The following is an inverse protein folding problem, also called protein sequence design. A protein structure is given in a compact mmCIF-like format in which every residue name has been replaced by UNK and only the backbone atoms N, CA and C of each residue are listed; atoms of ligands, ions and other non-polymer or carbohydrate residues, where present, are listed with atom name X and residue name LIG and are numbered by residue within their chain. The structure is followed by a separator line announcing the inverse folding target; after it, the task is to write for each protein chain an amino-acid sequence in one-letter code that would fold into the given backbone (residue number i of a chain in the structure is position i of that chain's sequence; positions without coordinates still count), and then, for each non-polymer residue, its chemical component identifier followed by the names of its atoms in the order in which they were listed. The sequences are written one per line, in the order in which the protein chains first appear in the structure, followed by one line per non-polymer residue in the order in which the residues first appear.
data_IF_595396368048
#
_entry.id   IF_595396368048
#
_cell.length_a   1.000
_cell.length_b   1.000
_cell.length_c   1.000
_cell.angle_alpha   90.00
_cell.angle_beta   90.00
_cell.angle_gamma   90.00
#
_symmetry.space_group_name_H-M   'P 1'
#
loop_
_entity.id
_entity.type
_entity.pdbx_description
1 polymer ?
#
# COMPACT_ATOMS: atom_id res chain seq x y z
N UNK A 1 24.75 -96.38 -76.33
CA UNK A 1 25.25 -97.06 -75.70
C UNK A 1 26.73 -96.37 -74.88
N UNK A 2 27.56 -97.03 -74.16
CA UNK A 2 27.17 -97.18 -72.81
C UNK A 2 28.11 -96.28 -72.11
N UNK A 3 27.88 -95.62 -70.80
CA UNK A 3 27.78 -95.86 -68.75
C UNK A 3 29.56 -95.71 -68.52
N UNK A 4 29.63 -94.73 -67.66
CA UNK A 4 30.30 -95.08 -66.20
C UNK A 4 31.70 -95.23 -66.19
N UNK A 5 32.21 -94.62 -65.28
CA UNK A 5 33.37 -94.92 -63.73
C UNK A 5 34.58 -94.48 -64.35
N UNK A 6 34.95 -93.56 -62.86
CA UNK A 6 35.52 -93.03 -61.93
C UNK A 6 37.68 -93.51 -62.23
N UNK A 7 38.11 -92.63 -62.00
CA UNK A 7 39.03 -92.50 -60.60
C UNK A 7 40.59 -91.39 -60.95
N UNK A 8 40.50 -90.86 -60.10
CA UNK A 8 41.81 -89.91 -59.76
C UNK A 8 43.01 -90.98 -59.85
N UNK A 9 44.68 -89.69 -59.66
CA UNK A 9 45.08 -89.22 -59.22
C UNK A 9 45.50 -88.45 -58.80
N UNK A 10 45.38 -87.39 -57.70
CA UNK A 10 47.14 -87.01 -56.77
C UNK A 10 48.30 -86.60 -57.27
N UNK A 11 48.43 -85.09 -56.91
CA UNK A 11 49.54 -84.40 -56.58
C UNK A 11 51.14 -84.26 -57.23
N UNK A 12 50.75 -83.06 -56.91
CA UNK A 12 52.63 -82.52 -57.47
C UNK A 12 52.69 -80.95 -56.41
N UNK A 13 53.72 -80.97 -55.78
CA UNK A 13 54.36 -80.35 -54.72
C UNK A 13 55.11 -79.20 -55.07
N UNK A 14 55.21 -78.19 -54.99
CA UNK A 14 56.13 -77.02 -54.07
C UNK A 14 57.37 -76.12 -55.20
N UNK A 15 57.21 -75.18 -55.18
CA UNK A 15 58.54 -74.15 -54.77
C UNK A 15 58.24 -72.73 -55.29
N UNK A 16 57.73 -71.92 -55.07
CA UNK A 16 58.08 -70.65 -53.73
C UNK A 16 59.53 -69.74 -53.97
N UNK A 17 59.43 -68.47 -54.74
CA UNK A 17 60.02 -67.01 -54.26
C UNK A 17 58.94 -66.27 -54.04
N UNK A 18 59.41 -65.42 -53.01
CA UNK A 18 58.51 -64.43 -52.53
C UNK A 18 58.21 -63.37 -52.88
N UNK A 19 57.41 -62.66 -53.31
CA UNK A 19 56.81 -61.18 -52.56
C UNK A 19 56.51 -60.36 -51.53
N UNK A 20 57.16 -59.41 -51.52
CA UNK A 20 57.15 -59.16 -49.52
C UNK A 20 55.71 -58.23 -48.88
N UNK A 21 55.28 -58.92 -47.90
CA UNK A 21 54.67 -59.03 -47.37
C UNK A 21 54.12 -57.41 -45.92
N UNK A 22 55.25 -56.70 -46.75
CA UNK A 22 54.84 -54.95 -45.79
C UNK A 22 53.72 -54.08 -45.94
N UNK A 23 53.00 -54.34 -47.36
CA UNK A 23 51.82 -53.95 -47.87
C UNK A 23 49.94 -54.39 -47.13
N UNK A 24 50.22 -55.48 -46.65
CA UNK A 24 49.08 -56.15 -45.82
C UNK A 24 48.58 -56.06 -44.53
N UNK A 25 49.79 -55.20 -43.98
CA UNK A 25 49.30 -54.86 -42.05
C UNK A 25 48.62 -53.52 -42.05
N UNK A 26 48.93 -52.36 -42.68
CA UNK A 26 48.02 -51.09 -42.87
C UNK A 26 46.81 -50.87 -43.06
N UNK A 27 46.59 -51.71 -44.14
CA UNK A 27 44.97 -51.69 -44.38
C UNK A 27 43.98 -52.51 -43.18
N UNK A 28 44.47 -53.67 -42.66
CA UNK A 28 43.67 -54.17 -41.74
C UNK A 28 43.30 -53.23 -40.36
N UNK A 29 44.81 -52.76 -40.12
CA UNK A 29 44.29 -51.76 -38.67
C UNK A 29 43.80 -49.94 -38.81
N UNK A 30 43.43 -50.21 -40.28
CA UNK A 30 42.70 -48.85 -41.20
C UNK A 30 41.61 -48.90 -41.10
N UNK A 31 40.68 -50.43 -41.50
CA UNK A 31 39.59 -51.03 -41.41
C UNK A 31 38.74 -51.01 -39.82
N UNK A 32 39.76 -51.64 -38.94
CA UNK A 32 39.13 -51.99 -37.65
C UNK A 32 38.97 -50.84 -37.11
N UNK A 33 39.89 -49.27 -36.75
CA UNK A 33 39.51 -48.30 -36.45
C UNK A 33 38.71 -47.55 -37.61
N UNK A 34 38.07 -47.56 -38.38
CA UNK A 34 37.13 -47.20 -39.00
C UNK A 34 35.63 -47.65 -38.66
N UNK A 35 35.80 -48.81 -38.16
CA UNK A 35 34.41 -49.53 -37.65
C UNK A 35 34.35 -49.46 -36.03
N UNK A 36 35.43 -49.16 -35.62
CA UNK A 36 34.99 -48.86 -33.46
C UNK A 36 34.32 -47.05 -33.98
N UNK A 37 34.82 -46.49 -34.82
CA UNK A 37 34.65 -45.07 -34.88
C UNK A 37 32.61 -44.42 -35.39
N UNK A 38 32.68 -45.68 -35.96
CA UNK A 38 30.95 -45.72 -36.54
C UNK A 38 30.10 -46.19 -35.75
N UNK A 39 30.79 -47.59 -34.90
CA UNK A 39 29.81 -47.95 -33.44
C UNK A 39 30.15 -46.66 -32.61
N UNK A 40 30.83 -46.30 -32.27
CA UNK A 40 30.82 -45.03 -31.13
C UNK A 40 30.14 -43.88 -31.57
N UNK A 41 29.58 -43.69 -33.07
CA UNK A 41 29.46 -42.28 -33.24
C UNK A 41 27.48 -42.91 -33.41
N UNK A 42 27.26 -44.41 -33.87
CA UNK A 42 26.00 -44.59 -33.47
C UNK A 42 25.23 -45.21 -32.48
N UNK A 43 26.26 -45.34 -31.47
CA UNK A 43 26.02 -45.07 -29.71
C UNK A 43 25.05 -43.57 -29.59
N UNK A 44 26.43 -42.80 -29.76
CA UNK A 44 26.17 -41.35 -29.67
C UNK A 44 24.64 -40.77 -29.85
N UNK A 45 24.30 -41.09 -31.34
CA UNK A 45 23.48 -40.70 -32.02
C UNK A 45 21.99 -41.32 -31.24
N UNK A 46 22.04 -42.75 -31.06
CA UNK A 46 21.08 -43.20 -29.89
C UNK A 46 20.84 -42.69 -28.90
N UNK A 47 22.09 -42.35 -27.88
CA UNK A 47 21.98 -41.26 -26.93
C UNK A 47 20.83 -40.09 -27.02
N UNK A 48 21.23 -39.19 -28.38
CA UNK A 48 21.04 -37.80 -28.39
C UNK A 48 19.65 -38.32 -29.44
N UNK A 49 18.90 -39.23 -29.42
CA UNK A 49 17.39 -39.36 -29.93
C UNK A 49 16.81 -39.99 -28.82
N UNK A 50 17.55 -40.57 -27.64
CA UNK A 50 16.86 -40.96 -27.16
C UNK A 50 16.37 -39.91 -25.23
N UNK A 51 18.01 -39.16 -25.47
CA UNK A 51 17.47 -37.62 -24.82
C UNK A 51 15.93 -36.72 -25.08
N UNK A 52 15.89 -36.37 -26.85
CA UNK A 52 14.62 -35.60 -27.62
C UNK A 52 13.71 -36.48 -27.37
N UNK A 53 13.66 -38.02 -27.24
CA UNK A 53 11.74 -38.70 -27.08
C UNK A 53 12.08 -38.20 -25.86
N UNK A 54 12.47 -38.49 -24.12
CA UNK A 54 12.26 -38.49 -22.85
C UNK A 54 11.64 -36.57 -23.23
N UNK A 55 12.23 -35.74 -23.57
CA UNK A 55 12.46 -34.61 -23.75
C UNK A 55 10.90 -34.16 -24.17
N UNK A 56 10.52 -34.80 -25.65
CA UNK A 56 8.90 -35.01 -26.01
C UNK A 56 7.58 -35.54 -25.05
N UNK A 57 8.00 -36.96 -24.71
CA UNK A 57 7.13 -37.44 -23.03
C UNK A 57 6.68 -36.72 -21.81
N UNK A 58 8.17 -36.02 -21.36
CA UNK A 58 8.01 -35.30 -20.59
C UNK A 58 7.06 -33.63 -20.83
N UNK A 59 6.55 -33.28 -22.03
CA UNK A 59 6.39 -32.46 -22.60
C UNK A 59 4.92 -33.00 -23.25
N UNK A 60 4.99 -33.86 -23.03
CA UNK A 60 3.47 -34.50 -23.58
C UNK A 60 2.70 -35.12 -21.98
N UNK A 61 3.45 -35.06 -21.04
CA UNK A 61 3.12 -35.19 -19.83
C UNK A 61 1.56 -35.06 -19.52
N UNK A 62 0.36 -35.70 -20.28
CA UNK A 62 -1.00 -35.10 -19.83
C UNK A 62 -1.15 -35.05 -18.22
N UNK A 63 -0.23 -35.29 -17.39
CA UNK A 63 -0.81 -34.71 -16.05
C UNK A 63 -0.29 -33.39 -15.78
N UNK A 64 1.07 -33.58 -16.31
CA UNK A 64 1.65 -32.13 -15.89
C UNK A 64 1.13 -31.28 -17.03
N UNK A 65 0.58 -31.24 -17.81
CA UNK A 65 -0.03 -30.26 -19.13
C UNK A 65 -1.78 -29.74 -18.44
N UNK A 66 -2.00 -30.93 -18.05
CA UNK A 66 -3.62 -30.66 -17.27
C UNK A 66 -3.81 -30.05 -15.87
N UNK A 67 -2.45 -29.97 -15.17
CA UNK A 67 -2.18 -29.18 -13.88
C UNK A 67 -1.78 -27.93 -14.04
N UNK A 68 -1.07 -27.30 -15.60
CA UNK A 68 -0.64 -26.04 -15.70
C UNK A 68 -1.95 -25.59 -15.85
N UNK A 69 -2.79 -26.46 -17.32
CA UNK A 69 -4.36 -25.73 -17.74
C UNK A 69 -5.82 -25.48 -16.47
N UNK A 70 -5.31 -26.73 -15.61
CA UNK A 70 -6.53 -26.18 -14.63
C UNK A 70 -5.84 -24.68 -13.57
N UNK A 71 -4.37 -24.71 -13.62
CA UNK A 71 -4.27 -23.72 -12.93
C UNK A 71 -3.97 -22.31 -13.44
N UNK A 72 -4.01 -21.95 -14.70
CA UNK A 72 -4.61 -21.19 -15.67
C UNK A 72 -5.95 -20.92 -16.08
N UNK A 73 -6.67 -21.61 -16.03
CA UNK A 73 -7.77 -21.60 -16.12
C UNK A 73 -8.50 -21.20 -14.91
N UNK A 74 -8.30 -21.05 -13.50
CA UNK A 74 -8.33 -20.64 -12.35
C UNK A 74 -7.91 -20.13 -12.10
N UNK A 75 -6.58 -19.20 -12.95
CA UNK A 75 -6.47 -17.80 -12.51
C UNK A 75 -7.16 -17.26 -13.58
N UNK A 76 -7.63 -17.38 -14.38
CA UNK A 76 -8.42 -16.82 -15.19
C UNK A 76 -9.78 -16.31 -14.97
N UNK A 77 -10.11 -17.18 -14.16
CA UNK A 77 -11.75 -17.63 -13.05
C UNK A 77 -11.16 -16.84 -12.24
N UNK A 78 -10.30 -16.64 -11.59
CA UNK A 78 -10.44 -15.46 -10.39
C UNK A 78 -9.61 -14.15 -11.02
N UNK A 79 -9.41 -14.17 -11.86
CA UNK A 79 -9.55 -12.89 -12.37
C UNK A 79 -11.11 -12.10 -13.32
N UNK A 80 -11.57 -13.45 -14.24
CA UNK A 80 -13.01 -12.97 -14.34
C UNK A 80 -14.00 -13.16 -13.31
N UNK A 81 -14.08 -13.69 -12.44
CA UNK A 81 -14.16 -13.18 -11.15
C UNK A 81 -14.36 -11.49 -10.46
N UNK A 82 -12.74 -11.19 -10.37
CA UNK A 82 -12.60 -10.28 -10.00
C UNK A 82 -13.61 -9.16 -10.86
N UNK A 83 -12.96 -9.60 -11.74
CA UNK A 83 -13.59 -8.32 -13.05
C UNK A 83 -15.37 -8.11 -13.26
N UNK A 84 -16.01 -9.33 -13.08
CA UNK A 84 -17.38 -8.98 -12.86
C UNK A 84 -17.91 -8.93 -11.75
N UNK A 85 -17.12 -9.42 -10.33
CA UNK A 85 -17.69 -8.12 -9.37
C UNK A 85 -17.24 -6.97 -9.31
N UNK A 86 -15.98 -6.30 -9.58
CA UNK A 86 -16.02 -4.92 -10.05
C UNK A 86 -17.12 -4.06 -11.22
N UNK A 87 -17.62 -5.75 -11.69
CA UNK A 87 -18.93 -5.47 -12.53
C UNK A 87 -20.63 -4.48 -12.73
N UNK A 88 -19.94 -5.76 -10.88
CA UNK A 88 -21.74 -6.01 -10.84
C UNK A 88 -22.31 -5.08 -9.59
N UNK A 89 -21.33 -4.40 -8.68
CA UNK A 89 -20.94 -3.61 -7.64
C UNK A 89 -20.45 -2.45 -7.83
N UNK A 90 -20.94 -1.37 -8.29
CA UNK A 90 -21.87 0.17 -6.95
C UNK A 90 -20.59 0.97 -7.00
N UNK A 91 -21.15 2.61 -6.89
CA UNK A 91 -20.64 3.26 -6.62
C UNK A 91 -19.29 3.49 -6.19
N UNK A 92 -18.36 4.57 -6.66
CA UNK A 92 -17.23 4.67 -5.93
C UNK A 92 -17.14 5.01 -4.69
N UNK A 93 -18.43 5.09 -4.23
CA UNK A 93 -18.41 6.30 -2.95
C UNK A 93 -19.40 5.16 -1.95
N UNK A 94 -18.50 4.74 -0.22
CA UNK A 94 -19.56 4.44 0.81
C UNK A 94 -19.56 5.88 1.53
N UNK A 95 -20.92 5.61 2.39
CA UNK A 95 -21.35 6.62 3.17
C UNK A 95 -21.37 6.08 4.30
N UNK A 96 -20.91 6.76 5.62
CA UNK A 96 -20.66 6.22 7.07
C UNK A 96 -21.39 7.26 7.72
N UNK A 97 -22.36 6.96 8.33
CA UNK A 97 -23.22 7.85 9.22
C UNK A 97 -22.18 7.55 10.56
N UNK A 98 -22.16 8.55 11.32
CA UNK A 98 -22.45 8.69 12.87
C UNK A 98 -23.46 8.18 13.52
N UNK A 99 -23.29 7.44 14.46
CA UNK A 99 -24.26 6.38 15.46
C UNK A 99 -25.32 7.38 16.05
N UNK A 100 -24.83 8.59 16.62
CA UNK A 100 -26.15 9.47 16.80
C UNK A 100 -27.04 10.31 16.39
N UNK A 101 -26.77 9.84 14.83
CA UNK A 101 -27.91 10.16 13.47
C UNK A 101 -28.85 9.54 13.35
N UNK A 102 -28.40 8.35 14.41
CA UNK A 102 -29.95 7.37 14.28
C UNK A 102 -30.93 7.99 15.16
N UNK A 103 -31.97 8.30 14.47
CA UNK A 103 -33.19 8.72 15.25
C UNK A 103 -34.10 10.02 14.35
N UNK A 104 -35.16 10.21 15.06
CA UNK A 104 -36.50 10.75 14.47
C UNK A 104 -35.20 12.21 14.20
N UNK A 105 -34.68 13.05 15.06
CA UNK A 105 -34.46 14.48 14.82
C UNK A 105 -33.74 14.41 13.56
N UNK A 106 -32.49 13.62 12.85
CA UNK A 106 -32.28 14.21 11.71
C UNK A 106 -32.64 13.58 10.98
N UNK A 107 -33.51 12.58 10.94
CA UNK A 107 -34.24 11.71 9.28
C UNK A 107 -34.46 12.73 8.16
N UNK A 108 -35.34 13.81 8.55
CA UNK A 108 -35.57 14.65 7.57
C UNK A 108 -34.52 15.08 6.68
N UNK A 109 -33.38 15.45 7.54
CA UNK A 109 -31.87 16.19 6.79
C UNK A 109 -31.57 14.76 6.49
N UNK A 110 -31.40 13.50 6.72
CA UNK A 110 -30.47 12.42 6.23
C UNK A 110 -31.65 12.29 4.63
N UNK A 111 -32.47 12.11 4.82
CA UNK A 111 -33.38 11.62 3.54
C UNK A 111 -32.89 12.87 2.47
N UNK A 112 -33.33 14.04 3.06
CA UNK A 112 -32.89 15.24 2.25
C UNK A 112 -31.14 15.16 1.48
N UNK A 113 -30.48 14.87 2.36
CA UNK A 113 -28.72 14.06 1.93
C UNK A 113 -29.36 13.39 0.88
N UNK A 114 -29.80 12.34 1.20
CA UNK A 114 -29.66 11.06 0.57
C UNK A 114 -30.30 11.16 -1.17
N UNK A 115 -31.19 11.78 -0.80
CA UNK A 115 -32.54 12.11 -2.03
C UNK A 115 -31.39 13.08 -3.16
N UNK A 116 -30.53 14.08 -2.61
CA UNK A 116 -29.57 14.89 -3.11
C UNK A 116 -28.05 14.12 -4.06
N UNK A 117 -28.23 13.68 -2.88
CA UNK A 117 -26.73 12.42 -3.49
C UNK A 117 -26.93 11.82 -4.45
N UNK A 118 -28.61 10.94 -4.66
CA UNK A 118 -29.02 10.42 -5.53
C UNK A 118 -28.95 11.22 -7.08
N UNK A 119 -29.59 12.45 -7.03
CA UNK A 119 -29.86 13.35 -7.97
C UNK A 119 -28.63 13.86 -8.46
N UNK A 120 -27.22 13.91 -8.01
CA UNK A 120 -26.36 14.24 -8.40
C UNK A 120 -25.31 13.55 -8.73
N UNK A 121 -25.96 11.90 -8.91
CA UNK A 121 -25.38 10.79 -8.96
C UNK A 121 -24.06 10.11 -8.70
N UNK A 122 -24.42 10.25 -6.89
CA UNK A 122 -23.28 10.01 -6.51
C UNK A 122 -23.55 9.26 -5.54
N UNK A 123 -24.93 8.55 -4.87
CA UNK A 123 -25.56 7.89 -4.40
C UNK A 123 -24.34 6.66 -4.19
N UNK A 124 -24.29 5.95 -3.13
CA UNK A 124 -23.50 4.73 -2.57
C UNK A 124 -23.36 3.91 -1.48
N UNK A 125 -22.81 2.70 -1.45
CA UNK A 125 -23.16 1.71 -0.41
C UNK A 125 -23.08 3.24 0.92
N UNK A 126 -24.26 2.47 1.38
CA UNK A 126 -24.36 3.31 3.26
C UNK A 126 -24.50 2.60 4.40
N UNK A 127 -23.56 2.43 5.10
CA UNK A 127 -22.90 2.13 6.30
C UNK A 127 -23.26 2.75 7.48
N UNK A 128 -24.59 2.59 8.62
CA UNK A 128 -24.76 3.33 9.83
C UNK A 128 -24.40 2.65 10.85
N UNK A 129 -23.15 3.44 11.67
CA UNK A 129 -21.79 2.82 12.30
C UNK A 129 -23.33 2.31 13.81
N UNK A 130 -22.80 1.93 14.74
CA UNK A 130 -22.88 1.28 15.91
C UNK A 130 -22.09 0.80 16.78
N UNK A 131 -21.86 1.17 17.98
CA UNK A 131 -21.06 0.72 19.00
C UNK A 131 -20.12 -0.57 18.98
N UNK A 132 -20.59 -1.82 18.36
CA UNK A 132 -19.70 -2.79 17.40
C UNK A 132 -19.44 -3.07 16.32
N UNK A 133 -18.78 -1.50 15.73
CA UNK A 133 -18.75 -1.62 14.51
C UNK A 133 -17.15 -1.12 14.45
N UNK A 134 -16.29 -1.27 14.41
CA UNK A 134 -14.93 -1.37 13.65
C UNK A 134 -15.12 0.01 12.39
N UNK A 135 -14.51 1.01 12.71
CA UNK A 135 -14.89 2.07 11.29
C UNK A 135 -13.48 1.70 10.33
N UNK A 136 -12.37 1.14 10.77
CA UNK A 136 -11.22 0.63 9.99
C UNK A 136 -11.47 -0.56 9.51
N UNK A 137 -11.99 -1.38 9.39
CA UNK A 137 -12.36 -2.72 9.47
C UNK A 137 -13.48 -2.45 8.09
N UNK A 138 -14.73 -1.51 8.35
CA UNK A 138 -15.39 -1.43 7.32
C UNK A 138 -14.93 -0.80 5.89
N UNK A 139 -13.75 0.35 6.60
CA UNK A 139 -13.37 0.94 5.20
C UNK A 139 -12.33 -0.12 4.70
N UNK A 140 -11.20 -0.87 4.89
CA UNK A 140 -11.08 -1.76 4.34
C UNK A 140 -11.37 -2.91 3.86
N UNK A 141 -12.75 -3.04 4.33
CA UNK A 141 -13.82 -4.05 3.35
C UNK A 141 -14.12 -3.23 2.14
N UNK A 142 -14.54 -2.44 2.51
CA UNK A 142 -15.52 -1.20 1.10
C UNK A 142 -14.18 -0.83 0.20
N UNK A 143 -12.58 -0.25 0.61
CA UNK A 143 -11.63 -0.86 -0.34
C UNK A 143 -11.15 -1.79 -0.84
N UNK A 144 -11.32 -2.95 -0.10
CA UNK A 144 -11.27 -4.26 -1.02
C UNK A 144 -12.71 -4.93 -2.13
N UNK A 145 -13.56 -3.85 -1.77
CA UNK A 145 -14.58 -4.37 -3.19
C UNK A 145 -14.12 -2.98 -4.30
N UNK A 146 -13.43 -2.43 -4.14
CA UNK A 146 -13.02 -1.54 -5.43
C UNK A 146 -13.42 0.35 -4.98
N UNK A 147 -14.05 0.41 -4.04
CA UNK A 147 -14.94 1.91 -3.27
C UNK A 147 -13.20 2.51 -3.16
N UNK A 148 -12.62 3.38 -3.46
CA UNK A 148 -11.96 4.67 -3.38
C UNK A 148 -12.38 5.61 -2.60
N UNK A 149 -13.69 5.92 -2.59
CA UNK A 149 -14.12 7.02 -2.05
C UNK A 149 -14.97 6.84 -0.71
N UNK A 150 -14.46 7.70 0.33
CA UNK A 150 -15.31 7.36 1.64
C UNK A 150 -16.08 8.51 2.18
N UNK A 151 -17.36 8.42 2.10
CA UNK A 151 -17.50 10.04 2.97
C UNK A 151 -18.39 9.35 4.32
N UNK A 152 -18.02 10.76 4.93
CA UNK A 152 -18.25 10.47 6.43
C UNK A 152 -19.34 11.64 6.27
N UNK A 153 -20.50 11.03 7.11
CA UNK A 153 -22.23 11.82 7.70
C UNK A 153 -21.44 12.25 9.69
N UNK A 154 -21.40 13.07 9.64
CA UNK A 154 -21.44 13.32 11.10
C UNK A 154 -20.40 14.94 11.25
N UNK A 155 -20.17 14.71 12.91
CA UNK A 155 -19.22 15.88 12.98
C UNK A 155 -17.74 15.18 13.76
N UNK A 156 -16.62 16.36 14.17
CA UNK A 156 -15.54 16.67 14.30
C UNK A 156 -14.73 15.41 14.91
N UNK A 157 -15.70 14.56 15.64
CA UNK A 157 -15.65 13.17 16.29
C UNK A 157 -14.79 12.56 15.41
N UNK A 158 -16.14 11.85 14.76
CA UNK A 158 -16.12 10.65 13.56
C UNK A 158 -15.26 11.28 12.16
N UNK A 159 -15.20 12.70 11.87
CA UNK A 159 -14.42 12.74 10.85
C UNK A 159 -12.85 12.75 11.57
N UNK A 160 -12.47 12.80 12.69
CA UNK A 160 -10.93 12.99 12.93
C UNK A 160 -10.69 11.04 12.77
N UNK A 161 -11.65 10.37 13.32
CA UNK A 161 -11.12 8.81 13.11
C UNK A 161 -11.08 8.29 11.69
N UNK A 162 -12.30 9.06 10.77
CA UNK A 162 -11.79 8.66 9.28
C UNK A 162 -11.18 9.17 8.76
N UNK A 163 -10.39 10.46 9.34
CA UNK A 163 -9.09 10.69 8.17
C UNK A 163 -8.14 9.97 9.03
N UNK A 164 -7.72 9.61 10.33
CA UNK A 164 -6.60 8.50 10.54
C UNK A 164 -6.59 7.10 9.53
N UNK A 165 -8.02 6.94 9.79
CA UNK A 165 -8.59 5.68 9.15
C UNK A 165 -8.24 5.80 7.36
N UNK A 166 -8.18 6.96 6.67
CA UNK A 166 -8.41 7.03 5.86
C UNK A 166 -6.92 7.05 4.56
N UNK A 167 -6.21 8.30 5.92
CA UNK A 167 -4.42 8.14 5.65
C UNK A 167 -3.50 7.00 5.49
N UNK A 168 -4.67 5.92 6.22
CA UNK A 168 -3.21 4.52 6.77
C UNK A 168 -3.40 3.80 4.96
N UNK A 169 -5.15 3.42 4.58
CA UNK A 169 -5.48 2.90 3.53
C UNK A 169 -5.32 3.64 2.13
N UNK A 170 -5.23 5.31 2.27
CA UNK A 170 -4.82 5.37 0.95
C UNK A 170 -6.11 6.10 0.55
N UNK A 171 -7.14 6.25 0.89
CA UNK A 171 -8.61 6.13 0.21
C UNK A 171 -8.73 7.81 0.22
N UNK A 172 -9.64 8.37 -0.86
CA UNK A 172 -10.41 9.88 -0.77
C UNK A 172 -11.38 9.92 0.27
N UNK A 173 -11.11 11.02 1.18
CA UNK A 173 -12.07 10.80 1.93
C UNK A 173 -12.98 12.83 1.82
N UNK A 174 -14.34 12.50 1.41
CA UNK A 174 -15.27 13.10 1.58
C UNK A 174 -16.09 13.14 2.94
N UNK A 175 -16.71 14.65 3.19
CA UNK A 175 -17.09 15.15 4.40
C UNK A 175 -18.69 15.43 4.64
N UNK A 176 -19.41 15.49 4.63
CA UNK A 176 -21.19 15.74 5.15
C UNK A 176 -21.37 16.22 6.36
N UNK A 177 -20.61 17.29 6.92
CA UNK A 177 -21.01 17.50 8.24
C UNK A 177 -22.34 17.77 8.73
N UNK A 178 -23.01 17.33 10.07
CA UNK A 178 -24.07 16.73 10.19
C UNK A 178 -24.03 16.57 11.91
N UNK A 179 -25.21 17.00 12.90
CA UNK A 179 -25.26 16.58 13.96
C UNK A 179 -24.95 17.46 15.00
N UNK A 180 -24.31 17.96 16.23
CA UNK A 180 -24.11 18.31 17.15
C UNK A 180 -22.52 17.91 17.70
N UNK A 181 -21.68 19.16 18.07
CA UNK A 181 -20.17 18.98 18.69
C UNK A 181 -19.45 19.44 18.15
N UNK A 182 -19.80 20.42 16.95
CA UNK A 182 -19.00 21.27 16.23
C UNK A 182 -18.45 20.29 14.47
N UNK A 183 -18.06 21.44 13.43
CA UNK A 183 -17.75 21.38 12.35
C UNK A 183 -16.37 21.87 11.88
N UNK A 184 -15.52 21.98 12.96
CA UNK A 184 -14.38 23.01 12.62
C UNK A 184 -13.44 22.44 11.52
N UNK A 185 -13.24 21.21 10.97
CA UNK A 185 -12.45 20.65 10.09
C UNK A 185 -13.53 20.76 8.80
N UNK A 186 -14.68 20.26 8.82
CA UNK A 186 -15.52 21.13 7.89
C UNK A 186 -15.17 22.15 7.50
N UNK A 187 -15.47 23.21 8.35
CA UNK A 187 -14.76 24.69 7.91
C UNK A 187 -13.64 25.12 7.64
N UNK A 188 -12.66 24.41 8.12
CA UNK A 188 -11.02 24.36 7.71
C UNK A 188 -10.61 24.11 6.10
N UNK A 189 -11.80 22.77 5.83
CA UNK A 189 -11.13 21.90 4.18
C UNK A 189 -12.57 23.07 3.30
N UNK A 190 -13.46 24.23 4.07
CA UNK A 190 -14.41 25.01 3.00
C UNK A 190 -15.80 24.16 2.74
N UNK A 191 -15.86 23.14 3.64
CA UNK A 191 -17.14 22.52 3.44
C UNK A 191 -18.81 22.88 4.48
N UNK A 192 -19.89 23.27 3.80
CA UNK A 192 -20.71 24.07 4.57
C UNK A 192 -21.46 22.41 5.19
N UNK A 193 -22.52 22.92 6.10
CA UNK A 193 -22.93 21.86 6.94
C UNK A 193 -24.45 20.95 5.67
N UNK A 194 -24.68 20.25 6.50
CA UNK A 194 -26.01 19.44 5.65
C UNK A 194 -25.93 19.33 4.33
N UNK A 195 -27.02 19.20 3.46
CA UNK A 195 -27.19 18.66 1.97
C UNK A 195 -26.45 19.70 0.91
N UNK A 196 -25.88 20.86 1.83
CA UNK A 196 -24.84 21.65 1.12
C UNK A 196 -24.04 20.77 0.62
N UNK A 197 -23.25 19.94 1.32
CA UNK A 197 -22.27 19.13 1.28
C UNK A 197 -22.46 18.24 0.51
N UNK A 198 -23.53 18.00 -0.21
CA UNK A 198 -23.50 17.39 -0.95
C UNK A 198 -22.58 17.55 -2.33
N UNK A 199 -23.09 19.42 -2.81
CA UNK A 199 -22.47 20.14 -3.92
C UNK A 199 -21.21 20.14 -3.75
N UNK A 200 -20.28 20.29 -2.91
CA UNK A 200 -18.99 20.26 -2.56
C UNK A 200 -18.36 18.60 -2.70
N UNK A 201 -19.26 17.70 -2.59
CA UNK A 201 -18.79 16.23 -3.21
C UNK A 201 -18.96 15.98 -4.32
N UNK A 202 -19.99 17.03 -5.01
CA UNK A 202 -20.21 16.57 -6.78
C UNK A 202 -18.91 17.45 -7.87
N UNK A 203 -18.51 17.85 -7.15
CA UNK A 203 -17.56 18.84 -7.54
C UNK A 203 -16.12 18.38 -7.52
N UNK A 204 -15.67 16.87 -6.67
CA UNK A 204 -14.50 16.38 -6.75
C UNK A 204 -13.54 17.16 -6.87
N UNK A 205 -13.32 18.10 -6.26
CA UNK A 205 -11.74 18.90 -6.31
C UNK A 205 -11.18 18.31 -4.60
N UNK A 206 -10.09 17.24 -5.11
CA UNK A 206 -9.47 16.68 -4.44
C UNK A 206 -8.13 17.66 -4.19
N UNK A 207 -7.62 17.84 -2.90
CA UNK A 207 -6.64 18.41 -2.37
C UNK A 207 -5.99 17.50 -1.46
N UNK A 208 -4.49 17.44 -1.57
CA UNK A 208 -3.52 16.33 -1.14
C UNK A 208 -2.88 16.99 0.52
N UNK A 209 -2.75 16.87 1.39
CA UNK A 209 -2.25 17.59 2.71
C UNK A 209 -1.39 16.31 3.32
N UNK A 210 -0.29 16.73 3.82
CA UNK A 210 0.89 16.15 4.66
C UNK A 210 -0.17 15.73 5.69
N UNK A 211 0.44 15.00 6.24
CA UNK A 211 -0.12 13.87 7.28
C UNK A 211 0.89 13.68 8.51
N UNK A 212 0.72 14.18 10.09
CA UNK A 212 1.96 14.21 10.69
C UNK A 212 1.31 12.99 11.41
N UNK A 213 2.51 11.44 11.30
CA UNK A 213 2.50 10.61 12.31
C UNK A 213 3.32 10.74 13.66
N UNK A 214 2.72 9.94 14.72
CA UNK A 214 3.41 9.81 16.08
C UNK A 214 3.63 8.37 16.50
N UNK A 215 4.98 7.86 15.87
CA UNK A 215 4.92 6.41 16.34
C UNK A 215 4.14 5.41 15.51
N UNK A 216 4.01 6.21 13.96
CA UNK A 216 3.60 5.58 12.99
C UNK A 216 1.80 5.73 12.91
N UNK A 217 1.88 5.85 13.64
CA UNK A 217 -0.01 6.49 14.03
C UNK A 217 -0.39 8.01 13.45
N UNK A 218 -1.04 8.22 12.47
CA UNK A 218 -1.57 9.33 12.21
C UNK A 218 -2.17 10.24 13.25
N UNK A 219 -1.56 11.28 13.17
CA UNK A 219 -2.40 12.58 14.48
C UNK A 219 -3.15 13.80 13.47
N UNK A 220 -4.18 14.47 13.49
CA UNK A 220 -4.99 15.19 12.15
C UNK A 220 -4.43 16.60 12.56
N UNK A 221 -4.63 17.04 13.92
CA UNK A 221 -4.39 18.41 14.18
C UNK A 221 -3.18 19.24 15.11
N UNK A 222 -2.73 18.52 15.97
CA UNK A 222 -1.97 18.65 16.76
C UNK A 222 -1.38 17.98 18.33
N UNK A 223 -0.16 17.29 18.65
CA UNK A 223 0.59 17.49 19.95
C UNK A 223 0.89 18.46 20.65
N UNK A 224 0.66 17.86 21.44
CA UNK A 224 0.88 18.84 23.16
C UNK A 224 1.50 18.19 24.26
N UNK A 225 2.69 19.06 24.51
CA UNK A 225 3.41 18.71 25.63
C UNK A 225 3.30 19.99 26.74
N UNK A 226 2.94 19.48 27.65
CA UNK A 226 2.43 21.10 28.70
C UNK A 226 3.12 20.90 29.84
N UNK A 227 3.82 21.89 29.91
CA UNK A 227 4.73 22.21 31.02
C UNK A 227 5.80 20.67 31.50
N UNK A 228 6.48 20.71 30.69
CA UNK A 228 6.99 19.61 30.81
C UNK A 228 8.65 19.75 29.77
N UNK A 229 10.17 19.62 30.46
CA UNK A 229 11.15 19.47 29.71
C UNK A 229 11.91 18.64 29.27
N UNK A 230 10.91 18.53 27.96
CA UNK A 230 11.29 17.19 26.84
C UNK A 230 11.90 17.84 25.69
N UNK A 231 13.51 17.64 25.41
CA UNK A 231 14.12 17.88 24.04
C UNK A 231 13.26 17.09 22.87
N UNK A 232 12.99 18.16 21.88
CA UNK A 232 12.82 17.51 20.69
C UNK A 232 14.07 17.68 19.54
N UNK A 233 14.28 16.62 19.21
CA UNK A 233 15.30 16.39 18.08
C UNK A 233 15.21 16.89 16.70
N UNK A 234 15.49 18.12 15.85
CA UNK A 234 14.22 18.05 14.84
C UNK A 234 15.30 18.24 13.52
N UNK A 235 14.81 17.09 12.68
CA UNK A 235 15.65 17.01 11.50
C UNK A 235 16.97 16.32 11.81
N UNK A 236 17.08 16.01 12.66
CA UNK A 236 18.66 15.32 13.13
C UNK A 236 19.64 16.12 13.08
N UNK A 237 19.43 17.86 13.04
CA UNK A 237 20.00 18.50 12.79
C UNK A 237 20.14 19.40 14.34
N UNK A 238 19.14 20.00 14.80
CA UNK A 238 19.36 20.39 15.93
C UNK A 238 18.24 20.46 17.01
N UNK A 239 17.84 20.74 18.33
CA UNK A 239 17.06 20.66 19.33
C UNK A 239 16.25 21.80 19.98
N UNK A 240 14.91 21.50 20.06
CA UNK A 240 14.25 22.42 21.23
C UNK A 240 13.47 22.03 22.32
N UNK A 241 13.71 22.68 23.00
CA UNK A 241 13.59 22.33 24.25
C UNK A 241 12.71 23.97 24.78
N UNK A 242 11.55 23.38 25.48
CA UNK A 242 10.91 24.47 26.47
C UNK A 242 11.78 24.68 27.95
N UNK A 243 12.26 25.67 28.30
CA UNK A 243 12.80 25.41 29.66
C UNK A 243 11.43 25.15 30.71
N UNK A 244 10.30 25.16 30.73
CA UNK A 244 9.46 25.44 31.02
C UNK A 244 7.82 25.69 30.45
N UNK A 245 6.86 25.57 30.69
CA UNK A 245 5.59 25.66 29.64
C UNK A 245 5.44 24.93 28.71
N UNK A 246 4.67 25.15 27.42
CA UNK A 246 4.27 24.52 26.63
C UNK A 246 4.83 24.16 25.29
N UNK A 247 4.47 23.08 25.13
CA UNK A 247 4.88 23.14 23.40
C UNK A 247 3.54 22.32 22.65
N UNK A 248 3.60 23.14 21.63
CA UNK A 248 2.54 22.38 20.80
C UNK A 248 3.44 22.18 19.12
N UNK A 249 2.63 20.55 18.37
CA UNK A 249 3.34 20.82 17.35
C UNK A 249 2.35 20.37 16.72
N UNK A 250 1.82 21.07 15.25
CA UNK A 250 1.11 21.69 14.59
C UNK A 250 1.18 20.12 13.40
N UNK A 251 0.02 19.71 12.63
CA UNK A 251 -0.27 19.29 11.66
C UNK A 251 -1.58 20.42 10.82
N UNK A 252 -2.34 20.51 11.32
CA UNK A 252 -3.57 21.12 11.06
C UNK A 252 -4.34 22.55 12.00
N UNK A 253 -4.16 23.16 11.86
CA UNK A 253 -5.06 24.19 12.53
C UNK A 253 -6.33 24.46 12.57
N UNK A 254 -6.99 23.29 13.49
CA UNK A 254 -8.90 23.44 13.66
C UNK A 254 -9.33 24.71 14.51
N UNK A 255 -8.28 25.06 15.07
CA UNK A 255 -9.17 26.41 16.07
C UNK A 255 -8.92 27.74 15.14
N UNK A 256 -9.26 28.15 13.70
CA UNK A 256 -8.97 29.48 12.56
C UNK A 256 -9.08 30.61 13.08
N UNK A 257 -9.77 30.49 14.46
CA UNK A 257 -10.34 31.90 15.04
C UNK A 257 -9.31 32.63 15.99
N UNK A 258 -8.21 31.73 16.56
CA UNK A 258 -7.36 31.79 17.37
C UNK A 258 -6.50 32.36 16.64
N UNK A 259 -6.11 33.68 17.13
CA UNK A 259 -5.16 34.39 16.41
C UNK A 259 -3.73 33.75 17.10
N UNK A 260 -3.62 33.28 18.23
CA UNK A 260 -2.12 33.42 19.04
C UNK A 260 -1.55 31.74 17.94
N UNK A 261 -2.55 31.13 17.70
CA UNK A 261 -2.00 29.92 16.80
C UNK A 261 -1.15 30.33 15.40
N UNK A 262 -0.02 30.11 14.92
CA UNK A 262 0.78 30.63 13.81
C UNK A 262 -0.13 30.03 12.50
N UNK A 263 -0.48 31.10 11.40
CA UNK A 263 -0.86 29.95 10.49
C UNK A 263 -0.22 28.48 9.97
N UNK A 264 -0.62 28.03 9.77
CA UNK A 264 -0.32 26.46 9.44
C UNK A 264 -0.68 26.20 8.13
N UNK A 265 0.31 25.75 7.64
CA UNK A 265 0.24 24.87 5.99
C UNK A 265 0.43 23.45 5.95
N UNK A 266 -0.60 22.91 5.83
CA UNK A 266 -0.38 21.33 5.91
C UNK A 266 -0.25 20.77 4.06
N UNK A 267 0.85 21.53 3.56
CA UNK A 267 1.23 21.16 2.62
C UNK A 267 2.43 21.69 1.91
N UNK A 268 3.16 22.22 2.67
CA UNK A 268 4.27 22.57 2.77
C UNK A 268 5.89 21.84 3.13
N UNK A 269 5.30 20.70 3.76
CA UNK A 269 6.47 19.65 4.33
C UNK A 269 6.85 19.65 5.48
N UNK A 270 6.58 20.26 6.21
CA UNK A 270 7.13 20.84 7.26
C UNK A 270 5.62 20.91 9.00
N UNK A 271 6.20 20.52 9.56
CA UNK A 271 5.33 21.17 11.29
C UNK A 271 5.40 22.04 11.98
N UNK A 272 4.66 22.40 12.39
CA UNK A 272 4.94 23.69 12.97
C UNK A 272 5.13 23.39 14.73
N UNK A 273 6.18 23.53 15.28
CA UNK A 273 6.45 23.34 16.61
C UNK A 273 6.39 24.70 17.21
N UNK A 274 5.31 25.42 18.05
CA UNK A 274 5.17 26.64 18.84
C UNK A 274 5.77 26.07 20.30
N UNK A 275 6.42 27.12 20.70
CA UNK A 275 7.19 27.03 21.84
C UNK A 275 6.40 28.20 22.57
N UNK A 276 5.62 27.66 24.14
CA UNK A 276 5.49 29.12 24.53
C UNK A 276 5.73 28.60 25.98
N UNK A 277 6.79 29.54 26.15
CA UNK A 277 7.24 29.90 27.87
C UNK A 277 6.45 29.75 28.70
N UNK A 278 6.59 29.40 30.23
CA UNK A 278 5.73 29.34 31.58
C UNK A 278 6.01 30.79 31.98
N UNK A 279 4.84 31.61 31.65
CA UNK A 279 5.18 33.33 32.02
C UNK A 279 5.62 33.08 33.27
N UNK A 280 6.58 33.99 34.07
CA UNK A 280 6.99 34.37 35.29
C UNK A 280 5.87 34.98 35.53
N UNK A 281 5.21 35.60 36.80
CA UNK A 281 5.00 36.34 37.36
C UNK A 281 5.95 37.40 38.44
N UNK A 282 6.07 38.51 37.44
CA UNK A 282 6.43 39.77 37.80
C UNK A 282 5.31 40.59 38.27
N UNK A 283 5.90 41.14 39.68
CA UNK A 283 4.96 41.82 40.41
C UNK A 283 5.06 43.46 39.94
N UNK A 284 5.35 43.40 39.13
CA UNK A 284 5.76 45.28 38.54
C UNK A 284 5.58 45.35 36.90
N UNK A 285 5.39 44.06 36.08
CA UNK A 285 5.29 44.16 34.44
C UNK A 285 4.36 43.10 33.79
N UNK A 286 3.50 42.86 33.06
CA UNK A 286 3.04 42.15 32.16
C UNK A 286 4.22 42.10 30.86
N UNK A 287 5.10 40.94 31.18
CA UNK A 287 6.27 40.44 30.43
C UNK A 287 5.36 39.59 29.35
N UNK A 288 5.32 39.85 28.29
CA UNK A 288 4.78 39.58 26.76
C UNK A 288 5.98 37.93 27.06
N UNK A 289 5.43 36.93 27.74
CA UNK A 289 6.32 35.89 27.30
C UNK A 289 6.05 35.35 25.43
N UNK A 290 8.07 35.63 24.88
CA UNK A 290 8.07 35.49 23.25
C UNK A 290 7.89 33.90 23.04
N UNK A 291 7.21 33.94 22.71
CA UNK A 291 6.47 32.41 21.84
C UNK A 291 7.62 32.39 20.85
N UNK A 292 8.31 31.34 20.44
CA UNK A 292 9.18 30.45 19.75
C UNK A 292 8.70 29.76 18.19
N UNK A 293 8.76 29.75 17.49
CA UNK A 293 8.08 29.20 15.89
C UNK A 293 9.51 28.26 15.30
N UNK A 294 9.43 26.92 15.17
CA UNK A 294 10.12 26.09 14.48
C UNK A 294 9.50 25.42 13.46
N UNK A 295 10.09 24.61 12.78
CA UNK A 295 9.63 23.90 11.61
C UNK A 295 10.75 22.59 11.43
N UNK A 296 9.92 21.49 11.39
CA UNK A 296 10.61 20.21 11.11
C UNK A 296 9.53 19.22 10.74
N UNK A 297 9.92 18.53 9.78
CA UNK A 297 9.35 17.17 9.28
C UNK A 297 9.86 15.53 10.10
N UNK A 298 10.29 15.63 10.63
CA UNK A 298 10.73 14.66 11.64
C UNK A 298 11.36 15.33 12.80
N UNK A 299 10.60 14.71 14.20
CA UNK A 299 11.14 15.24 15.42
C UNK A 299 11.41 13.67 16.09
N UNK A 300 12.54 13.55 16.90
CA UNK A 300 12.68 12.42 17.38
C UNK A 300 12.95 13.04 19.18
N UNK A 301 12.18 12.31 20.35
CA UNK A 301 11.80 12.52 21.41
C UNK A 301 12.56 11.11 22.12
N UNK A 302 13.60 11.25 23.04
CA UNK A 302 14.06 10.21 24.09
C UNK A 302 13.99 11.03 25.65
N UNK A 303 13.23 9.62 26.41
CA UNK A 303 14.00 10.49 27.40
C UNK A 303 13.64 9.34 28.79
N UNK A 304 14.58 9.48 29.68
CA UNK A 304 15.27 8.53 30.15
C UNK A 304 13.57 7.92 31.45
N UNK A 305 12.39 8.98 31.82
CA UNK A 305 11.10 8.97 32.70
C UNK A 305 10.28 9.37 31.02
N UNK A 306 8.69 8.44 31.83
CA UNK A 306 8.25 8.60 30.57
C UNK A 306 7.49 9.85 30.98
N UNK A 307 7.15 10.75 29.71
CA UNK A 307 6.30 12.06 29.54
C UNK A 307 4.98 11.36 29.23
N UNK A 308 4.13 13.03 29.25
CA UNK A 308 2.90 13.05 28.95
C UNK A 308 2.66 13.63 27.41
N UNK A 309 2.12 13.32 26.54
CA UNK A 309 1.81 14.19 25.50
C UNK A 309 0.14 13.82 24.97
N UNK A 310 -0.39 15.37 25.10
CA UNK A 310 -1.35 14.79 23.99
C UNK A 310 -1.77 15.17 22.60
N UNK A 311 -1.97 13.65 22.30
CA UNK A 311 -2.45 13.68 20.71
C UNK A 311 -3.94 13.80 20.29
N UNK A 312 -3.97 14.98 19.89
CA UNK A 312 -5.46 15.66 18.96
C UNK A 312 -6.30 15.90 20.26
N UNK A 313 -5.97 16.10 21.25
CA UNK A 313 -6.45 16.28 22.75
C UNK A 313 -6.88 14.63 23.54
N UNK A 314 -6.28 13.88 23.65
CA UNK A 314 -6.01 12.55 23.82
C UNK A 314 -4.71 12.48 24.36
N UNK A 315 -4.95 12.51 26.22
CA UNK A 315 -3.28 12.47 26.92
C UNK A 315 -2.77 10.54 26.73
N UNK A 316 -1.46 10.91 26.48
CA UNK A 316 -0.73 9.60 26.37
C UNK A 316 0.42 9.82 26.96
N UNK A 317 1.38 8.56 27.21
CA UNK A 317 2.31 8.32 27.93
C UNK A 317 3.28 7.58 26.98
N UNK A 318 4.61 8.17 27.15
CA UNK A 318 6.12 8.01 25.67
C UNK A 318 7.12 7.98 26.98
N UNK A 319 8.09 6.91 26.35
CA UNK A 319 9.54 6.91 26.67
C UNK A 319 10.49 7.57 25.52
N UNK A 320 9.86 7.14 24.56
CA UNK A 320 10.22 7.51 23.52
C UNK A 320 9.27 7.88 22.22
N UNK A 321 9.60 9.23 21.48
CA UNK A 321 8.56 8.93 20.16
C UNK A 321 9.29 9.73 19.02
N UNK A 322 8.75 9.04 18.12
CA UNK A 322 9.37 9.39 16.40
C UNK A 322 8.20 10.11 15.91
N UNK A 323 8.48 11.41 15.37
CA UNK A 323 7.03 12.34 14.80
C UNK A 323 7.67 12.51 13.72
N UNK A 324 6.99 11.64 12.50
CA UNK A 324 7.17 12.32 11.18
C UNK A 324 5.62 12.60 10.09
N UNK A 325 6.66 13.50 9.24
CA UNK A 325 5.28 13.93 8.56
C UNK A 325 5.39 13.20 7.01
N UNK A 326 4.12 12.95 6.51
CA UNK A 326 4.06 11.94 4.84
C UNK A 326 3.19 13.32 4.33
N UNK A 327 4.71 13.24 3.40
CA UNK A 327 3.99 14.24 2.46
C UNK A 327 2.73 13.58 1.49
N UNK A 328 1.48 14.29 1.10
CA UNK A 328 0.61 14.33 0.44
C UNK A 328 -0.38 13.25 0.95
N UNK A 329 -0.26 12.73 2.04
CA UNK A 329 -0.48 11.26 2.72
C UNK A 329 -1.81 11.12 3.00
N UNK A 330 -2.65 12.26 2.78
CA UNK A 330 -4.30 12.12 2.66
C UNK A 330 -4.76 12.56 1.88
N UNK A 331 -6.18 12.43 0.80
CA UNK A 331 -7.10 13.39 -0.15
C UNK A 331 -8.20 13.03 0.48
N UNK A 332 -8.45 14.66 0.35
CA UNK A 332 -9.63 15.44 0.91
C UNK A 332 -10.46 15.71 0.01
N UNK A 333 -11.59 15.68 -0.23
CA UNK A 333 -12.52 16.10 -1.14
C UNK A 333 -13.33 17.62 -0.24
N UNK A 334 -12.48 18.83 -0.84
CA UNK A 334 -12.59 20.32 -0.06
C UNK A 334 -13.06 21.20 -1.13
N UNK A 335 -14.15 22.22 -0.39
CA UNK A 335 -14.59 23.53 -0.63
C UNK A 335 -13.75 24.44 -1.27
N UNK A 336 -14.12 25.09 -2.41
CA UNK A 336 -13.61 26.26 -2.78
C UNK A 336 -12.74 27.03 -1.51
N UNK A 337 -13.33 27.75 -0.57
CA UNK A 337 -12.92 28.35 0.16
C UNK A 337 -11.96 28.48 1.48
N UNK A 338 -11.77 26.94 1.29
CA UNK A 338 -11.17 26.06 2.33
C UNK A 338 -9.67 27.67 2.68
N UNK A 339 -9.85 27.30 4.38
CA UNK A 339 -8.38 27.94 4.96
C UNK A 339 -7.48 27.51 5.33
N UNK A 340 -6.59 25.81 4.25
CA UNK A 340 -5.84 24.85 4.55
C UNK A 340 -4.63 24.86 3.13
#
# INVERSE_FOLDING_TARGET
MPAKKTKIPKKIEKKSAAYPQKKLDKKSVSVKKAASSIVEEKSLVKKKIKRKVRSIDDLLDKKNIKKRIKKNIAEELLKSKKNLKAKIYTSPYAYIYAEYLRGAKYEKQLRTIENRLTDLGISGRVHRLSQFKNLKELIEEDTRRGINTIVVVGGDDIIKESIRVAAELDVTLGIIPLGGGGYHIAEALGIPEGVSACEILSQRIIDKIDIGKINGKPFVSRLYISNQRVPLFCNKKYEVMSPGGDVAIYNLNLNTEDKTIPKINPKDGQLEILVKPKKKLGIFKKEKSQESLFFANRIDIKSGIAFSIFVDGIKNFYKEVEIKLVLQGLRLIVGKGRKI
#
